data_IF_205101961017
#
_entry.id   IF_205101961017
#
_cell.length_a   1.000
_cell.length_b   1.000
_cell.length_c   1.000
_cell.angle_alpha   90.00
_cell.angle_beta   90.00
_cell.angle_gamma   90.00
#
_symmetry.space_group_name_H-M   'P 1'
#
loop_
_entity.id
_entity.type
_entity.pdbx_description
1 polymer ?
#
# COMPACT_ATOMS: atom_id res chain seq x y z
N UNK A 1 11.90 -0.18 1.29
CA UNK A 1 11.15 0.65 -0.08
C UNK A 1 9.82 0.22 0.29
N UNK A 2 8.86 1.23 -0.56
CA UNK A 2 7.58 0.81 0.00
C UNK A 2 6.88 0.76 -1.51
N UNK A 3 6.46 0.50 -2.06
CA UNK A 3 5.56 0.20 -3.47
C UNK A 3 3.96 0.63 -3.67
N UNK A 4 3.75 1.30 -3.79
CA UNK A 4 2.46 1.96 -4.66
C UNK A 4 1.92 1.56 -5.92
N UNK A 5 0.96 0.65 -6.08
CA UNK A 5 0.80 0.27 -6.98
C UNK A 5 -0.61 -0.12 -7.17
N UNK A 6 -1.15 -0.79 -8.36
CA UNK A 6 -2.52 -1.89 -8.14
C UNK A 6 -3.06 -2.00 -6.78
N UNK A 7 -4.57 -1.84 -6.84
CA UNK A 7 -5.36 -2.64 -5.64
C UNK A 7 -5.39 -1.57 -4.29
N UNK A 8 -5.90 -0.34 -5.01
CA UNK A 8 -6.34 1.06 -3.71
C UNK A 8 -7.06 0.35 -2.81
N UNK A 9 -6.79 0.74 -1.38
CA UNK A 9 -7.89 0.24 -0.67
C UNK A 9 -8.83 1.51 -0.06
N UNK A 10 -9.92 1.52 0.79
CA UNK A 10 -10.59 2.24 0.70
C UNK A 10 -10.20 3.59 1.88
N UNK A 11 -10.24 5.05 1.42
CA UNK A 11 -9.74 5.98 1.87
C UNK A 11 -8.16 5.94 1.74
N UNK A 12 -7.56 5.35 0.95
CA UNK A 12 -6.23 5.81 0.44
C UNK A 12 -6.15 7.17 -0.40
N UNK A 13 -5.24 7.82 0.09
CA UNK A 13 -4.88 9.50 -0.50
C UNK A 13 -3.52 9.62 -1.11
N UNK A 14 -3.58 10.88 -2.10
CA UNK A 14 -3.08 11.38 -2.33
C UNK A 14 -2.73 12.91 -2.65
N UNK A 15 -2.24 13.87 -1.74
CA UNK A 15 -2.28 14.39 -1.03
C UNK A 15 -1.30 15.66 -1.38
N UNK A 16 -1.88 16.79 -1.30
CA UNK A 16 -0.46 17.80 -1.24
C UNK A 16 0.84 17.46 -2.28
N UNK A 17 -0.02 17.51 -3.77
CA UNK A 17 1.24 17.06 -4.76
C UNK A 17 1.65 15.76 -4.03
N UNK A 18 1.62 15.02 -3.14
CA UNK A 18 2.15 13.82 -3.16
C UNK A 18 3.25 13.49 -1.57
N UNK A 19 3.51 15.11 -1.20
CA UNK A 19 3.54 15.03 -0.07
C UNK A 19 3.40 14.48 1.52
N UNK A 20 1.70 14.05 1.36
CA UNK A 20 1.35 13.06 2.24
C UNK A 20 0.46 11.96 1.43
N UNK A 21 0.66 10.74 1.52
CA UNK A 21 0.33 9.61 1.16
C UNK A 21 -0.08 8.85 1.72
N UNK A 22 -1.57 8.51 1.64
CA UNK A 22 -2.03 7.21 3.09
C UNK A 22 -2.26 6.42 2.21
N UNK A 23 -1.72 4.76 2.14
CA UNK A 23 -1.63 3.87 1.75
C UNK A 23 -2.00 2.52 2.77
N UNK A 24 -2.28 1.55 2.27
CA UNK A 24 -2.35 0.28 3.25
C UNK A 24 -1.16 -0.34 3.15
N UNK A 25 -1.21 -1.71 4.18
CA UNK A 25 -0.56 -2.48 4.09
C UNK A 25 -0.67 -3.19 2.90
N UNK A 26 0.83 -4.28 2.44
CA UNK A 26 1.16 -5.35 1.34
C UNK A 26 0.22 -6.32 1.74
N UNK A 27 0.22 -7.28 0.69
CA UNK A 27 -0.97 -8.54 0.86
C UNK A 27 -2.42 -8.84 1.29
N UNK A 28 -2.33 -10.29 1.54
CA UNK A 28 -3.85 -10.24 1.49
C UNK A 28 -5.00 -9.56 0.88
N UNK A 29 -4.56 -9.34 -0.46
CA UNK A 29 -5.35 -8.51 -1.78
C UNK A 29 -5.84 -9.85 -2.39
N UNK A 30 -7.01 -10.28 -3.15
CA UNK A 30 -7.34 -11.13 -4.34
C UNK A 30 -6.15 -11.54 -4.91
N UNK A 31 -5.64 -13.01 -4.87
CA UNK A 31 -4.68 -13.33 -5.59
C UNK A 31 -5.28 -14.99 -6.40
N UNK A 32 -4.72 -15.09 -7.24
CA UNK A 32 -4.54 -16.65 -8.48
C UNK A 32 -3.45 -17.41 -7.76
N UNK A 33 -4.35 -18.66 -7.12
CA UNK A 33 -3.17 -19.27 -7.15
C UNK A 33 -3.20 -20.11 -7.91
N UNK A 34 -2.29 -20.43 -8.41
CA UNK A 34 -2.15 -22.12 -9.30
C UNK A 34 -1.57 -23.43 -8.27
N UNK A 35 -2.25 -24.06 -8.05
CA UNK A 35 -1.68 -25.75 -7.54
C UNK A 35 -2.39 -26.49 -8.47
N UNK A 36 -0.89 -27.51 -8.94
CA UNK A 36 -1.40 -28.74 -9.69
C UNK A 36 -2.06 -28.53 -11.12
N UNK A 37 -2.04 -27.27 -11.23
CA UNK A 37 -2.56 -26.91 -13.07
C UNK A 37 -4.08 -26.40 -12.69
N UNK A 38 -4.61 -26.11 -11.66
CA UNK A 38 -5.70 -26.10 -11.46
C UNK A 38 -5.43 -24.32 -10.96
N UNK A 39 -6.23 -23.35 -11.52
CA UNK A 39 -6.72 -21.73 -10.92
C UNK A 39 -7.55 -21.78 -9.89
N UNK A 40 -6.97 -21.51 -8.85
CA UNK A 40 -8.17 -21.35 -7.58
C UNK A 40 -7.93 -19.32 -7.25
N UNK A 41 -9.14 -19.10 -7.33
CA UNK A 41 -9.27 -17.57 -6.80
C UNK A 41 -9.33 -17.73 -5.13
N UNK A 42 -8.33 -17.04 -4.80
CA UNK A 42 -8.24 -16.67 -3.25
C UNK A 42 -8.90 -15.54 -2.67
N UNK A 43 -9.83 -15.16 -2.28
CA UNK A 43 -10.41 -13.76 -1.79
C UNK A 43 -9.56 -12.99 -1.14
N UNK A 44 -9.83 -11.53 -0.77
CA UNK A 44 -8.87 -10.92 -0.21
C UNK A 44 -9.23 -11.65 1.27
N UNK A 45 -8.61 -11.63 2.15
CA UNK A 45 -8.22 -11.69 3.60
C UNK A 45 -8.24 -10.32 4.78
N UNK A 46 -8.23 -10.27 5.86
CA UNK A 46 -7.83 -9.59 6.58
C UNK A 46 -6.67 -9.48 7.00
N UNK A 47 -5.64 -8.29 7.29
CA UNK A 47 -4.75 -7.78 7.38
C UNK A 47 -4.14 -8.01 8.84
N UNK A 48 -3.00 -8.64 9.11
CA UNK A 48 -2.66 -8.77 11.09
C UNK A 48 -1.40 -7.80 10.75
N UNK A 49 -0.96 -7.32 12.33
CA UNK A 49 0.66 -6.88 12.36
C UNK A 49 1.37 -7.90 12.32
N UNK A 50 0.99 -9.30 12.49
CA UNK A 50 1.97 -10.55 12.23
C UNK A 50 2.45 -10.54 10.57
N UNK A 51 1.42 -10.25 9.67
CA UNK A 51 2.14 -10.19 8.46
C UNK A 51 3.37 -9.47 8.11
N UNK A 52 3.68 -10.19 7.43
CA UNK A 52 5.78 -9.66 7.32
C UNK A 52 5.58 -8.36 6.51
N UNK A 53 4.45 -8.06 5.24
CA UNK A 53 4.76 -6.75 5.38
C UNK A 53 3.94 -5.70 6.01
N UNK A 54 3.23 -6.00 6.70
CA UNK A 54 2.45 -4.95 8.02
C UNK A 54 3.26 -4.88 9.03
N UNK A 55 4.18 -5.72 9.73
CA UNK A 55 5.29 -6.16 10.46
C UNK A 55 6.66 -4.97 10.23
N UNK A 56 7.08 -5.14 8.65
CA UNK A 56 8.09 -4.24 8.49
C UNK A 56 7.64 -2.92 8.53
N UNK A 57 6.23 -2.59 8.07
CA UNK A 57 6.07 -1.14 8.20
C UNK A 57 6.13 -0.34 9.97
N UNK A 58 5.19 -1.41 10.73
CA UNK A 58 5.22 -0.95 11.83
C UNK A 58 6.66 -0.59 12.31
N UNK A 59 7.31 -1.52 12.34
CA UNK A 59 9.26 -1.23 12.85
C UNK A 59 9.86 0.00 12.21
N UNK A 60 9.20 0.11 10.85
CA UNK A 60 9.90 1.60 10.20
C UNK A 60 9.15 2.58 10.79
N UNK A 61 8.03 2.11 11.52
CA UNK A 61 7.27 3.68 12.12
C UNK A 61 8.07 3.93 13.41
N UNK A 62 7.87 2.50 13.85
CA UNK A 62 8.38 3.08 15.86
C UNK A 62 9.88 3.26 15.79
N UNK A 63 10.35 3.10 14.37
CA UNK A 63 12.26 3.38 14.94
C UNK A 63 12.26 4.66 14.14
N UNK A 64 10.93 5.04 13.63
CA UNK A 64 10.97 6.17 12.52
C UNK A 64 12.25 6.21 11.51
N UNK A 65 12.22 5.27 10.79
CA UNK A 65 13.18 5.38 9.84
C UNK A 65 12.56 5.67 8.55
N UNK A 66 13.79 6.16 7.69
CA UNK A 66 13.44 7.00 6.18
C UNK A 66 12.68 5.88 5.02
N UNK A 67 11.82 6.24 4.38
CA UNK A 67 11.39 4.86 3.68
C UNK A 67 11.23 5.39 1.93
N UNK A 68 12.23 4.81 1.20
CA UNK A 68 11.88 4.66 0.07
C UNK A 68 10.32 4.40 -0.55
N UNK A 69 9.81 6.12 -1.13
CA UNK A 69 8.48 5.27 -2.09
C UNK A 69 8.61 4.76 -3.60
N UNK A 70 8.25 4.05 -3.67
CA UNK A 70 7.88 3.81 -5.44
C UNK A 70 6.50 3.84 -5.83
N UNK A 71 6.19 4.28 -7.28
CA UNK A 71 4.89 4.09 -7.84
C UNK A 71 5.26 4.12 -9.02
N UNK A 72 4.20 3.19 -9.49
CA UNK A 72 3.76 2.53 -10.70
C UNK A 72 2.29 2.95 -11.71
N UNK A 73 1.90 3.13 -12.93
CA UNK A 73 0.93 3.61 -13.54
C UNK A 73 -0.71 2.91 -13.00
N UNK A 74 -0.29 2.24 -12.15
CA UNK A 74 -1.30 1.01 -12.06
C UNK A 74 -1.99 1.69 -10.77
N UNK A 75 -1.28 2.81 -10.16
CA UNK A 75 -1.71 3.10 -8.86
C UNK A 75 -2.57 4.50 -9.13
N UNK A 76 -4.05 4.21 -8.64
CA UNK A 76 -5.27 4.94 -9.23
C UNK A 76 -5.55 6.22 -8.82
N UNK A 77 -4.30 6.66 -7.71
CA UNK A 77 -4.70 8.09 -7.39
C UNK A 77 -3.26 8.46 -8.08
N UNK A 78 -2.61 8.38 -8.60
CA UNK A 78 -1.45 9.07 -9.19
C UNK A 78 -1.52 9.73 -10.51
N UNK A 79 -1.49 10.85 -10.36
CA UNK A 79 -1.67 12.02 -10.81
C UNK A 79 -1.11 12.10 -12.33
N UNK A 80 0.16 11.08 -12.89
CA UNK A 80 1.25 11.04 -13.98
C UNK A 80 1.32 10.26 -14.34
N UNK A 81 1.25 10.38 -16.02
CA UNK A 81 0.99 8.99 -16.78
C UNK A 81 2.72 8.57 -17.13
N UNK A 82 3.73 7.50 -16.72
CA UNK A 82 4.81 7.07 -16.46
C UNK A 82 5.19 6.71 -18.24
N UNK A 83 4.07 5.68 -18.90
CA UNK A 83 4.05 5.43 -20.22
C UNK A 83 4.26 6.23 -21.39
N UNK A 84 4.05 7.13 -21.05
CA UNK A 84 4.38 8.27 -21.48
C UNK A 84 6.00 9.18 -21.76
N UNK A 85 6.25 8.44 -21.09
CA UNK A 85 7.90 8.72 -20.94
C UNK A 85 8.52 7.74 -20.88
N UNK A 86 8.13 6.28 -21.23
CA UNK A 86 8.65 4.65 -21.24
C UNK A 86 9.03 4.47 -20.04
N UNK A 87 8.50 4.90 -18.70
CA UNK A 87 9.13 4.27 -17.66
C UNK A 87 8.07 3.31 -16.80
N UNK A 88 8.24 2.58 -16.19
CA UNK A 88 7.61 1.31 -16.07
C UNK A 88 7.36 1.85 -13.95
N UNK A 89 7.57 2.44 -13.44
CA UNK A 89 8.36 3.14 -12.18
C UNK A 89 8.88 4.43 -11.74
N UNK A 90 7.86 5.13 -11.15
CA UNK A 90 9.35 6.26 -10.21
C UNK A 90 9.21 6.21 -9.35
N UNK A 91 10.60 6.68 -8.94
CA UNK A 91 10.95 6.83 -7.08
C UNK A 91 10.25 8.22 -6.98
N UNK A 92 9.41 8.29 -5.83
CA UNK A 92 8.93 9.44 -5.54
C UNK A 92 10.03 10.41 -4.49
N UNK A 93 10.56 9.68 -4.10
CA UNK A 93 11.56 10.06 -2.68
C UNK A 93 11.75 9.46 -1.56
N UNK A 94 11.61 9.60 -0.57
CA UNK A 94 12.28 9.76 1.01
C UNK A 94 11.09 10.02 1.55
N UNK A 95 10.25 9.31 2.61
CA UNK A 95 8.97 9.56 3.54
C UNK A 95 9.64 9.16 5.17
N UNK A 96 8.49 9.20 5.12
CA UNK A 96 8.47 8.83 7.25
C UNK A 96 7.12 8.54 7.32
N UNK A 97 6.36 7.27 8.34
CA UNK A 97 5.19 6.85 8.37
C UNK A 97 4.88 8.13 9.66
N UNK A 98 4.25 8.59 9.51
CA UNK A 98 3.42 9.38 10.41
C UNK A 98 2.32 8.86 11.48
N UNK A 99 1.51 8.18 10.60
CA UNK A 99 0.93 7.47 11.45
C UNK A 99 0.42 6.06 10.97
N UNK A 100 -0.08 5.63 11.69
CA UNK A 100 -0.46 3.87 11.60
C UNK A 100 -2.08 3.79 12.16
N UNK A 101 -2.97 2.78 11.30
CA UNK A 101 -4.06 2.50 12.30
C UNK A 101 -4.83 1.01 11.07
N UNK A 102 -5.38 0.30 11.85
CA UNK A 102 -6.05 -0.66 11.43
C UNK A 102 -7.30 0.26 11.33
N UNK A 103 -7.77 -0.46 9.89
CA UNK A 103 -9.10 0.30 9.23
C UNK A 103 -10.38 -0.46 8.97
N UNK A 104 -11.38 -0.83 9.06
CA UNK A 104 -12.50 -1.38 8.68
C UNK A 104 -12.78 -0.90 7.51
N UNK A 105 -13.24 -1.47 6.19
CA UNK A 105 -13.55 -1.30 4.90
C UNK A 105 -14.33 -2.46 4.17
N UNK A 106 -15.55 -1.82 3.64
CA UNK A 106 -16.79 -3.30 3.49
C UNK A 106 -15.85 -4.43 1.91
N UNK A 107 -16.53 -5.24 2.12
CA UNK A 107 -16.05 -6.25 1.73
C UNK A 107 -17.32 -7.35 1.05
N UNK A 108 -16.97 -7.93 0.10
CA UNK A 108 -17.97 -8.76 -0.17
C UNK A 108 -17.91 -10.11 0.47
N UNK A 109 -17.98 -10.58 1.66
CA UNK A 109 -17.51 -11.56 2.49
C UNK A 109 -18.70 -12.08 3.46
N UNK A 110 -18.65 -12.72 3.94
CA UNK A 110 -19.60 -13.28 5.30
C UNK A 110 -19.23 -12.71 6.54
N UNK A 111 -18.54 -11.62 6.45
CA UNK A 111 -18.53 -10.37 7.94
C UNK A 111 -18.99 -9.43 7.34
N UNK A 112 -19.04 -9.17 5.81
CA UNK A 112 -19.45 -7.74 5.07
C UNK A 112 -18.04 -6.66 5.06
N UNK A 113 -17.02 -6.95 5.55
CA UNK A 113 -15.88 -5.98 5.70
C UNK A 113 -14.31 -6.80 5.57
N UNK A 114 -13.41 -6.05 5.36
CA UNK A 114 -12.35 -6.34 5.43
C UNK A 114 -11.36 -5.55 6.64
N UNK A 115 -10.77 -6.16 6.94
CA UNK A 115 -9.00 -5.02 7.85
C UNK A 115 -8.37 -5.13 6.80
N UNK A 116 -7.81 -3.82 7.10
CA UNK A 116 -6.34 -3.46 6.05
C UNK A 116 -5.57 -2.04 7.30
N UNK A 117 -4.41 -2.25 7.36
CA UNK A 117 -3.69 -1.74 8.24
C UNK A 117 -3.34 -0.66 6.97
N UNK A 118 -3.26 0.83 7.42
CA UNK A 118 -2.94 2.02 7.17
C UNK A 118 -2.15 2.94 7.57
N UNK A 119 -0.78 3.24 6.58
CA UNK A 119 -0.06 4.27 7.00
C UNK A 119 -0.10 5.59 5.97
N UNK A 120 -0.03 6.39 7.14
CA UNK A 120 0.53 7.65 7.04
C UNK A 120 1.94 8.16 6.31
N UNK A 121 2.21 8.83 5.24
CA UNK A 121 3.45 8.31 4.58
C UNK A 121 3.78 9.94 4.57
N UNK A 122 4.63 10.85 5.17
CA UNK A 122 4.96 12.29 5.12
C UNK A 122 6.60 12.64 4.23
N UNK A 123 6.82 13.08 3.52
CA UNK A 123 7.70 13.72 2.68
C UNK A 123 8.84 14.25 3.75
N UNK A 124 10.14 13.65 3.12
CA UNK A 124 10.93 13.54 4.25
C UNK A 124 11.71 14.85 4.06
N UNK A 125 11.72 15.99 4.41
CA UNK A 125 12.90 16.74 4.59
C UNK A 125 13.73 16.60 5.84
N UNK A 126 15.62 16.39 5.31
CA UNK A 126 16.33 16.63 5.72
C UNK A 126 16.66 18.52 6.21
N UNK A 127 16.62 18.11 7.77
CA UNK A 127 16.47 19.43 8.07
C UNK A 127 18.23 20.15 8.53
#
# INVERSE_FOLDING_TARGET
GYLLSAFAAQRDRFEYDGRVIISHGGGHAESIHSHGGRKELLGPTDQTERDKSVTALLNTYAEHLPIALVIDDSYALFPFDLSSRSAAYAVLGWYTIVAVWAERQPADNESGYLVRFKFAFRWYEDK
#
